data_IF_351860417507
#
_entry.id   IF_351860417507
#
_cell.length_a   1.000
_cell.length_b   1.000
_cell.length_c   1.000
_cell.angle_alpha   90.00
_cell.angle_beta   90.00
_cell.angle_gamma   90.00
#
_symmetry.space_group_name_H-M   'P 1'
#
loop_
_entity.id
_entity.type
_entity.pdbx_description
1 polymer ?
#
# COMPACT_ATOMS: atom_id res chain seq x y z
N UNK A 1 -1.40 -26.15 -16.98
CA UNK A 1 -0.73 -24.40 -16.04
C UNK A 1 -0.99 -23.50 -16.92
N UNK A 2 -0.14 -23.55 -18.51
CA UNK A 2 0.06 -22.38 -19.06
C UNK A 2 -1.62 -21.49 -19.38
N UNK A 3 -2.53 -22.08 -19.60
CA UNK A 3 -4.20 -21.48 -19.64
C UNK A 3 -4.62 -21.06 -18.74
N UNK A 4 -4.11 -20.96 -17.35
CA UNK A 4 -4.34 -20.39 -16.00
C UNK A 4 -3.80 -19.39 -16.20
N UNK A 5 -2.16 -19.59 -16.55
CA UNK A 5 -1.27 -18.24 -16.70
C UNK A 5 -2.11 -17.45 -18.10
N UNK A 6 -2.47 -17.81 -19.05
CA UNK A 6 -3.13 -16.72 -19.78
C UNK A 6 -4.39 -15.75 -19.50
N UNK A 7 -5.48 -16.81 -18.71
CA UNK A 7 -6.59 -16.15 -18.75
C UNK A 7 -5.76 -15.13 -17.32
N UNK A 8 -5.10 -15.53 -15.70
CA UNK A 8 -4.99 -14.33 -15.02
C UNK A 8 -4.20 -12.96 -15.86
N UNK A 9 -3.01 -13.30 -16.89
CA UNK A 9 -2.97 -12.00 -17.37
C UNK A 9 -3.77 -11.10 -18.37
N UNK A 10 -4.73 -11.96 -18.71
CA UNK A 10 -5.69 -10.90 -19.94
C UNK A 10 -6.61 -10.63 -18.45
N UNK A 11 -7.15 -11.04 -17.53
CA UNK A 11 -7.81 -10.84 -16.31
C UNK A 11 -7.05 -9.23 -15.30
N UNK A 12 -5.58 -9.48 -15.20
CA UNK A 12 -4.81 -8.50 -15.05
C UNK A 12 -4.77 -7.52 -15.29
N UNK A 13 -4.77 -7.25 -17.07
CA UNK A 13 -4.98 -6.34 -18.20
C UNK A 13 -6.19 -5.71 -17.90
N UNK A 14 -7.57 -6.88 -17.41
CA UNK A 14 -8.67 -5.48 -17.63
C UNK A 14 -8.92 -5.04 -16.16
N UNK A 15 -8.25 -5.51 -15.35
CA UNK A 15 -8.28 -4.80 -13.67
C UNK A 15 -7.90 -3.66 -13.77
N UNK A 16 -6.45 -3.77 -14.21
CA UNK A 16 -5.46 -2.63 -14.68
C UNK A 16 -5.91 -1.57 -15.40
N UNK A 17 -6.74 -1.51 -16.47
CA UNK A 17 -7.28 -0.66 -17.41
C UNK A 17 -8.82 -0.22 -16.76
N UNK A 18 -9.59 -0.80 -16.08
CA UNK A 18 -10.48 -0.39 -15.21
C UNK A 18 -9.84 0.97 -13.84
N UNK A 19 -9.16 0.19 -13.34
CA UNK A 19 -8.60 0.80 -11.59
C UNK A 19 -8.17 2.00 -12.34
N UNK A 20 -7.14 1.70 -13.20
CA UNK A 20 -6.40 2.77 -13.88
C UNK A 20 -7.27 4.10 -14.16
N UNK A 21 -8.08 3.69 -15.86
CA UNK A 21 -9.31 4.82 -15.88
C UNK A 21 -10.28 5.27 -14.70
N UNK A 22 -10.56 4.27 -13.95
CA UNK A 22 -11.50 4.87 -13.31
C UNK A 22 -10.92 5.68 -12.10
N UNK A 23 -9.20 5.33 -11.64
CA UNK A 23 -8.89 6.49 -10.82
C UNK A 23 -8.20 7.82 -11.48
N UNK A 24 -8.10 7.90 -13.01
CA UNK A 24 -8.05 9.32 -13.27
C UNK A 24 -9.08 9.84 -14.06
N UNK A 25 -10.08 9.32 -14.21
CA UNK A 25 -11.58 9.85 -14.11
C UNK A 25 -11.93 10.12 -12.60
N UNK A 26 -11.68 9.83 -11.54
CA UNK A 26 -12.13 10.11 -9.77
C UNK A 26 -11.16 11.08 -10.00
N UNK A 27 -10.17 11.70 -10.23
CA UNK A 27 -8.92 12.32 -10.00
C UNK A 27 -9.00 13.72 -10.82
N UNK A 28 -9.46 13.62 -11.61
CA UNK A 28 -9.61 14.53 -12.80
C UNK A 28 -11.11 15.29 -13.36
N UNK A 29 -11.91 14.55 -13.00
CA UNK A 29 -13.29 14.79 -13.47
C UNK A 29 -14.10 15.74 -12.07
N UNK A 30 -13.42 14.89 -10.85
CA UNK A 30 -14.46 15.06 -9.81
C UNK A 30 -14.01 16.68 -9.48
N UNK A 31 -14.55 17.43 -9.05
CA UNK A 31 -14.66 18.29 -8.52
C UNK A 31 -14.17 18.41 -7.15
N UNK A 32 -12.95 19.39 -7.26
CA UNK A 32 -11.60 19.35 -6.01
C UNK A 32 -12.66 20.18 -4.66
N UNK A 33 -12.56 19.41 -3.64
CA UNK A 33 -13.30 19.88 -2.71
C UNK A 33 -12.07 21.32 -1.99
N UNK A 34 -12.64 22.52 -1.81
CA UNK A 34 -11.37 23.35 -1.44
C UNK A 34 -11.11 23.00 0.37
N UNK A 35 -11.45 22.32 0.84
CA UNK A 35 -10.46 21.59 2.20
C UNK A 35 -9.58 20.96 2.28
N UNK A 36 -8.85 20.14 0.92
CA UNK A 36 -8.39 18.90 0.80
C UNK A 36 -6.62 19.58 1.02
N UNK A 37 -6.24 19.22 1.87
CA UNK A 37 -5.19 19.54 2.19
C UNK A 37 -3.73 18.77 1.33
N UNK A 38 -2.90 18.92 0.42
CA UNK A 38 -1.44 18.75 -0.23
C UNK A 38 -1.25 17.23 0.68
N UNK A 39 -0.83 17.13 2.02
CA UNK A 39 -0.31 16.16 2.55
C UNK A 39 -1.20 14.97 3.06
N UNK A 40 -2.85 15.27 2.97
CA UNK A 40 -3.59 14.20 3.21
C UNK A 40 -3.96 13.51 1.77
N UNK A 41 -3.10 14.32 0.37
CA UNK A 41 -3.60 13.83 -0.89
C UNK A 41 -2.02 12.86 -1.53
N UNK A 42 -0.89 13.53 -1.21
CA UNK A 42 0.54 12.77 -1.81
C UNK A 42 1.09 12.36 -0.99
N UNK A 43 0.18 10.76 -0.62
CA UNK A 43 1.15 9.65 0.21
C UNK A 43 2.03 8.46 -0.57
N UNK A 44 2.51 8.01 0.34
CA UNK A 44 3.50 6.71 -0.17
C UNK A 44 2.88 5.93 -1.10
N UNK A 45 1.47 5.28 -0.77
CA UNK A 45 -0.05 4.85 -1.56
C UNK A 45 0.10 5.43 -2.95
N UNK A 46 0.41 6.00 -3.33
CA UNK A 46 0.58 6.34 -4.96
C UNK A 46 1.06 5.22 -5.42
N UNK A 47 2.42 5.01 -5.49
CA UNK A 47 3.00 4.25 -6.06
C UNK A 47 2.17 2.45 -6.38
N UNK A 48 1.28 2.40 -5.25
CA UNK A 48 0.57 1.13 -5.90
C UNK A 48 0.20 1.11 -7.54
N UNK A 49 -0.08 2.06 -7.96
CA UNK A 49 -0.45 2.73 -9.76
C UNK A 49 0.67 2.25 -10.25
N UNK A 50 2.15 2.46 -9.83
CA UNK A 50 3.20 2.09 -10.68
C UNK A 50 3.36 0.79 -10.58
N UNK A 51 3.62 0.01 -8.90
CA UNK A 51 3.32 -1.29 -8.80
C UNK A 51 2.82 -2.50 -9.36
N UNK A 52 1.24 -2.18 -9.81
CA UNK A 52 0.19 -2.55 -10.49
C UNK A 52 1.03 -2.56 -11.74
N UNK A 53 1.03 -1.80 -12.69
CA UNK A 53 1.18 -1.74 -13.54
C UNK A 53 2.59 -2.13 -14.16
N UNK A 54 3.37 -2.25 -13.00
CA UNK A 54 4.78 -2.79 -13.69
C UNK A 54 4.41 -4.71 -13.27
N UNK A 55 3.64 -4.62 -12.47
CA UNK A 55 3.35 -6.12 -12.17
C UNK A 55 2.52 -6.84 -13.69
N UNK A 56 2.06 -6.15 -14.58
CA UNK A 56 1.02 -6.62 -15.28
C UNK A 56 2.01 -6.74 -16.22
N UNK A 57 3.17 -5.98 -17.00
CA UNK A 57 3.95 -6.15 -17.54
C UNK A 57 4.87 -6.83 -17.25
N UNK A 58 5.36 -7.48 -16.62
CA UNK A 58 6.04 -8.95 -15.67
C UNK A 58 5.42 -9.72 -15.85
N UNK A 59 4.33 -9.42 -15.64
CA UNK A 59 3.35 -11.18 -16.00
C UNK A 59 3.27 -11.32 -17.59
N UNK A 60 2.94 -10.17 -17.92
CA UNK A 60 2.95 -10.76 -19.54
C UNK A 60 4.46 -11.64 -19.94
N UNK A 61 5.43 -11.20 -19.76
CA UNK A 61 6.29 -11.94 -20.08
C UNK A 61 6.93 -13.16 -19.38
N UNK A 62 5.78 -13.26 -18.35
CA UNK A 62 6.32 -15.00 -17.49
C UNK A 62 5.50 -15.88 -18.50
N UNK A 63 4.37 -15.37 -19.11
CA UNK A 63 3.51 -16.00 -20.00
C UNK A 63 3.88 -15.99 -21.46
N UNK A 64 4.67 -15.12 -21.71
CA UNK A 64 5.65 -14.98 -22.99
C UNK A 64 6.57 -16.18 -23.29
N UNK A 65 7.38 -16.74 -22.18
CA UNK A 65 8.11 -17.86 -21.89
C UNK A 65 7.46 -19.11 -22.59
N UNK A 66 6.27 -19.39 -22.43
CA UNK A 66 5.31 -20.70 -22.76
C UNK A 66 4.98 -20.02 -24.12
N UNK A 67 4.63 -19.41 -25.33
CA UNK A 67 3.92 -18.99 -25.78
C UNK A 67 4.95 -18.48 -27.20
N UNK A 68 5.07 -19.80 -28.56
CA UNK A 68 5.84 -19.77 -29.55
C UNK A 68 5.30 -18.29 -30.48
N UNK A 69 3.76 -18.30 -30.23
CA UNK A 69 2.82 -17.45 -30.91
C UNK A 69 2.63 -16.17 -30.42
N UNK A 70 2.39 -14.65 -30.94
CA UNK A 70 2.52 -13.63 -30.74
C UNK A 70 3.08 -13.10 -29.37
N UNK A 71 4.75 -13.37 -29.44
CA UNK A 71 5.85 -13.29 -28.88
C UNK A 71 6.00 -11.52 -29.03
N UNK A 72 5.82 -10.92 -30.21
CA UNK A 72 6.09 -9.64 -30.37
C UNK A 72 5.24 -8.87 -29.94
N UNK A 73 3.48 -8.86 -30.10
CA UNK A 73 3.10 -8.62 -29.41
C UNK A 73 2.86 -8.59 -28.17
N UNK A 74 2.70 -9.36 -27.59
CA UNK A 74 3.36 -9.33 -25.68
C UNK A 74 4.36 -8.48 -25.56
N UNK A 75 5.37 -8.63 -26.49
CA UNK A 75 7.22 -7.58 -25.74
C UNK A 75 6.78 -6.30 -25.98
N UNK A 76 5.82 -5.50 -27.56
CA UNK A 76 5.67 -4.37 -27.47
C UNK A 76 4.38 -3.88 -26.21
N UNK A 77 3.76 -4.87 -25.66
CA UNK A 77 2.39 -4.51 -25.05
C UNK A 77 3.29 -4.36 -23.26
N UNK A 78 4.19 -5.37 -23.13
CA UNK A 78 4.76 -5.48 -21.68
C UNK A 78 6.01 -4.23 -21.84
N UNK A 79 6.71 -4.10 -22.86
CA UNK A 79 6.91 -2.69 -23.28
C UNK A 79 6.96 -1.60 -22.58
N UNK A 80 5.90 -1.41 -23.61
CA UNK A 80 4.34 -0.35 -23.28
C UNK A 80 4.28 0.27 -21.57
N UNK A 81 3.62 -1.01 -21.22
CA UNK A 81 3.32 -1.20 -20.08
C UNK A 81 4.35 -0.51 -19.00
N UNK A 82 5.26 -1.32 -19.13
CA UNK A 82 7.09 -1.00 -18.43
C UNK A 82 7.06 0.54 -18.33
N UNK A 83 7.11 1.32 -19.64
CA UNK A 83 7.48 2.46 -19.86
C UNK A 83 6.27 3.37 -19.09
N UNK A 84 5.22 3.15 -19.02
CA UNK A 84 4.43 4.15 -18.44
C UNK A 84 4.27 3.97 -17.44
N UNK A 85 4.87 2.56 -16.84
CA UNK A 85 4.59 2.27 -15.05
C UNK A 85 6.24 3.60 -14.45
N UNK A 86 7.10 3.21 -15.85
CA UNK A 86 8.36 4.38 -15.22
C UNK A 86 8.17 5.62 -15.18
N UNK A 87 7.12 5.91 -16.15
CA UNK A 87 7.18 7.12 -16.17
C UNK A 87 5.91 7.59 -14.88
N UNK A 88 5.28 7.10 -14.39
CA UNK A 88 4.39 7.25 -13.45
C UNK A 88 5.10 7.35 -11.84
N UNK A 89 6.79 6.45 -11.80
CA UNK A 89 7.32 6.26 -10.84
C UNK A 89 7.91 7.52 -10.47
N UNK A 90 8.13 8.24 -11.80
CA UNK A 90 8.91 9.67 -11.64
C UNK A 90 8.42 10.23 -11.52
N UNK A 91 7.10 10.62 -11.98
CA UNK A 91 6.03 11.84 -11.27
C UNK A 91 5.70 11.61 -10.06
N UNK A 92 5.30 10.46 -9.59
CA UNK A 92 5.00 10.26 -8.50
C UNK A 92 5.99 10.39 -7.27
N UNK A 93 7.75 10.16 -7.13
CA UNK A 93 8.63 10.39 -6.97
C UNK A 93 8.98 11.90 -6.89
N UNK A 94 8.20 12.71 -7.29
CA UNK A 94 8.68 13.68 -8.18
C UNK A 94 7.85 14.56 -6.81
N UNK A 95 6.46 14.32 -6.94
CA UNK A 95 5.15 14.54 -6.14
C UNK A 95 5.75 14.52 -4.58
N UNK A 96 6.32 13.06 -4.22
CA UNK A 96 6.72 12.80 -2.91
C UNK A 96 7.63 13.76 -2.42
N UNK A 97 8.73 13.55 -3.21
CA UNK A 97 10.25 14.73 -2.90
C UNK A 97 9.17 16.25 -2.49
N UNK A 98 9.06 16.61 -3.19
CA UNK A 98 8.20 17.56 -2.75
C UNK A 98 7.52 18.06 -1.81
N UNK A 99 6.48 17.36 -2.03
CA UNK A 99 6.06 16.52 -0.38
C UNK A 99 7.27 16.82 0.85
N UNK A 100 7.86 15.84 0.85
CA UNK A 100 8.66 15.63 1.78
C UNK A 100 9.92 16.95 2.16
N UNK A 101 10.51 17.82 0.73
CA UNK A 101 10.63 18.86 1.23
C UNK A 101 10.04 20.55 1.57
N UNK A 102 8.82 20.69 1.45
CA UNK A 102 7.89 21.81 1.81
C UNK A 102 6.94 21.35 3.21
N UNK A 103 6.77 20.30 3.19
CA UNK A 103 5.56 19.89 4.79
C UNK A 103 6.39 19.20 5.37
N UNK A 104 5.97 19.26 6.58
CA UNK A 104 6.31 19.04 7.98
C UNK A 104 5.99 17.41 7.92
N UNK A 105 7.37 16.54 8.39
CA UNK A 105 6.68 15.26 8.59
C UNK A 105 6.31 15.18 9.93
N UNK A 106 4.89 14.92 10.10
CA UNK A 106 4.22 14.80 11.71
C UNK A 106 4.79 13.51 12.17
N UNK A 107 4.72 13.44 13.47
CA UNK A 107 4.92 12.12 14.42
C UNK A 107 4.04 10.83 14.24
N UNK A 108 3.07 10.96 13.67
CA UNK A 108 2.01 10.01 13.54
C UNK A 108 1.64 9.84 12.23
N UNK A 109 2.33 10.67 11.47
CA UNK A 109 2.34 9.65 9.76
C UNK A 109 2.78 8.19 9.99
N UNK A 110 2.03 7.76 8.91
CA UNK A 110 2.04 6.37 8.97
C UNK A 110 3.47 6.11 7.63
N UNK A 111 4.52 5.49 7.91
CA UNK A 111 5.96 5.87 7.14
C UNK A 111 6.17 4.12 6.21
N UNK A 112 4.89 3.40 6.84
CA UNK A 112 5.21 1.85 5.81
C UNK A 112 4.52 2.39 3.87
N UNK A 113 3.81 3.42 4.20
CA UNK A 113 3.02 3.71 2.73
C UNK A 113 4.92 3.94 1.65
N UNK A 114 5.45 5.01 2.36
CA UNK A 114 6.72 5.37 1.64
C UNK A 114 7.52 4.18 1.31
N UNK A 115 8.23 3.27 2.05
CA UNK A 115 8.96 2.14 1.44
C UNK A 115 8.09 1.62 0.36
N UNK A 116 6.80 1.80 -0.20
CA UNK A 116 6.60 1.78 -1.27
C UNK A 116 7.35 2.44 -2.94
N UNK A 117 8.14 3.68 -2.05
CA UNK A 117 9.08 4.33 -3.71
C UNK A 117 9.74 3.15 -3.52
N UNK A 118 10.67 2.44 -2.53
CA UNK A 118 11.96 2.08 -2.87
C UNK A 118 11.23 0.46 -3.84
N UNK A 119 10.21 0.27 -2.93
CA UNK A 119 9.67 -0.89 -3.88
C UNK A 119 9.42 -1.03 -5.19
N UNK A 120 8.74 0.09 -5.62
CA UNK A 120 8.26 0.53 -6.86
C UNK A 120 9.45 0.78 -8.05
N UNK A 121 10.97 1.26 -7.25
CA UNK A 121 11.68 1.05 -7.93
C UNK A 121 12.22 -0.16 -8.68
N UNK A 122 12.07 -0.92 -7.12
CA UNK A 122 12.72 -2.62 -7.50
C UNK A 122 12.07 -3.17 -8.49
N UNK A 123 10.81 -2.99 -8.58
CA UNK A 123 9.77 -4.16 -9.61
C UNK A 123 10.22 -3.52 -10.99
N UNK A 124 10.34 -1.67 -10.96
CA UNK A 124 10.38 -1.22 -11.75
C UNK A 124 11.66 -1.91 -12.73
N UNK A 125 12.75 -2.03 -12.17
CA UNK A 125 13.98 -2.58 -12.66
C UNK A 125 13.80 -3.54 -12.83
N UNK A 126 12.66 -4.77 -12.09
CA UNK A 126 13.04 -6.42 -11.99
C UNK A 126 12.35 -6.47 -13.92
N UNK A 127 11.27 -5.94 -13.55
CA UNK A 127 10.40 -5.74 -15.14
C UNK A 127 11.11 -5.42 -16.73
N UNK A 128 12.31 -4.27 -16.25
CA UNK A 128 12.96 -3.91 -17.42
C UNK A 128 14.48 -4.83 -17.37
N UNK A 129 14.18 -5.75 -16.78
CA UNK A 129 15.58 -7.04 -16.40
C UNK A 129 15.00 -8.05 -17.25
N UNK A 130 14.20 -8.52 -17.13
CA UNK A 130 13.39 -9.78 -16.77
C UNK A 130 12.95 -9.52 -18.40
N UNK A 131 12.47 -8.12 -19.24
CA UNK A 131 12.29 -7.81 -20.38
C UNK A 131 13.16 -8.06 -21.30
N UNK A 132 14.67 -7.66 -20.82
CA UNK A 132 15.67 -7.57 -21.49
C UNK A 132 16.42 -8.96 -21.93
N UNK A 133 16.05 -9.70 -20.98
CA UNK A 133 16.70 -11.43 -20.84
C UNK A 133 15.75 -12.20 -21.66
N UNK A 134 14.68 -11.77 -21.70
CA UNK A 134 13.14 -12.08 -22.67
C UNK A 134 13.81 -11.55 -23.89
N UNK A 135 13.81 -10.53 -24.52
CA UNK A 135 14.42 -10.27 -25.91
C UNK A 135 15.88 -10.73 -26.40
N UNK A 136 16.94 -10.50 -25.76
CA UNK A 136 18.38 -11.51 -25.64
C UNK A 136 18.10 -12.61 -25.87
N UNK A 137 17.12 -13.71 -25.40
CA UNK A 137 16.61 -15.11 -25.83
C UNK A 137 16.21 -15.12 -26.93
N UNK A 138 15.24 -14.83 -27.35
CA UNK A 138 14.04 -14.73 -28.16
C UNK A 138 14.81 -13.81 -29.33
N UNK A 139 15.46 -12.87 -29.21
CA UNK A 139 15.95 -11.89 -30.28
C UNK A 139 14.59 -11.28 -31.02
N UNK A 140 14.64 -11.12 -32.32
CA UNK A 140 13.79 -9.81 -32.96
C UNK A 140 13.82 -8.47 -33.20
N UNK A 141 12.82 -7.44 -33.37
CA UNK A 141 13.09 -5.96 -33.56
C UNK A 141 13.47 -5.08 -32.70
N UNK A 142 13.36 -5.54 -31.42
CA UNK A 142 13.53 -5.46 -29.85
C UNK A 142 15.02 -5.35 -29.64
N UNK A 143 15.81 -5.98 -30.05
CA UNK A 143 17.41 -6.58 -29.70
C UNK A 143 18.25 -4.85 -29.66
N UNK A 144 17.59 -3.60 -30.54
CA UNK A 144 18.24 -2.87 -30.40
C UNK A 144 18.28 -1.97 -29.14
N UNK A 145 16.70 -2.23 -28.36
CA UNK A 145 16.85 -1.66 -26.92
C UNK A 145 17.65 -2.27 -25.69
N UNK A 146 18.17 -2.95 -25.49
CA UNK A 146 18.91 -3.95 -25.23
C UNK A 146 19.61 -3.22 -23.73
N UNK A 147 20.23 -2.45 -25.09
CA UNK A 147 21.16 -1.05 -23.96
C UNK A 147 20.31 0.04 -22.68
N UNK A 148 19.43 0.29 -23.97
CA UNK A 148 18.39 0.96 -22.73
C UNK A 148 17.55 0.43 -21.57
N UNK A 149 17.16 -1.05 -22.13
CA UNK A 149 16.88 -1.31 -20.43
C UNK A 149 17.63 -1.83 -19.95
N UNK A 150 19.10 -2.36 -20.03
CA UNK A 150 20.10 -3.26 -18.89
C UNK A 150 20.01 -1.14 -18.50
N UNK A 151 20.61 -0.05 -19.02
CA UNK A 151 20.80 0.83 -18.27
C UNK A 151 20.03 1.40 -17.37
N UNK A 152 18.54 1.52 -18.00
CA UNK A 152 16.94 1.96 -16.80
C UNK A 152 16.58 1.10 -15.74
N UNK A 153 16.97 0.02 -15.98
CA UNK A 153 17.07 -1.31 -14.96
C UNK A 153 17.90 -1.03 -13.89
N UNK A 154 19.29 -0.32 -14.50
CA UNK A 154 20.17 0.08 -13.08
C UNK A 154 20.08 1.05 -12.46
N UNK A 155 19.56 2.05 -13.25
CA UNK A 155 18.74 3.96 -13.15
C UNK A 155 17.62 3.57 -11.72
N UNK A 156 16.64 2.65 -12.31
CA UNK A 156 15.88 2.25 -10.75
C UNK A 156 16.43 1.69 -9.45
N UNK A 157 17.53 0.45 -9.67
CA UNK A 157 18.09 -0.04 -8.79
C UNK A 157 18.70 0.89 -8.48
N UNK A 158 19.62 0.93 -8.50
CA UNK A 158 20.24 2.20 -8.15
C UNK A 158 19.59 3.88 -7.23
N UNK A 159 19.07 4.48 -7.94
CA UNK A 159 18.02 5.41 -7.57
C UNK A 159 17.15 4.72 -6.29
N UNK A 160 16.19 3.97 -6.05
CA UNK A 160 16.03 3.56 -5.17
C UNK A 160 16.16 3.03 -4.26
N UNK A 161 17.57 2.35 -3.80
CA UNK A 161 18.64 1.89 -3.15
C UNK A 161 19.19 3.28 -2.79
N UNK A 162 19.23 4.11 -3.21
CA UNK A 162 19.68 5.44 -2.88
C UNK A 162 18.55 6.19 -1.59
N UNK A 163 17.53 5.83 -1.87
CA UNK A 163 16.63 6.68 -0.96
C UNK A 163 16.04 5.47 0.19
N UNK A 164 17.05 4.42 0.26
CA UNK A 164 16.55 3.54 1.83
C UNK A 164 17.76 3.87 2.92
N UNK A 165 18.48 4.16 2.74
CA UNK A 165 18.80 4.97 4.31
C UNK A 165 17.97 6.33 4.65
N UNK A 166 17.56 6.90 3.80
CA UNK A 166 16.74 8.01 4.28
C UNK A 166 15.69 7.21 4.98
N UNK A 167 14.62 6.33 4.41
CA UNK A 167 13.40 5.72 4.64
C UNK A 167 14.06 5.08 6.03
N UNK A 168 15.44 4.29 6.60
CA UNK A 168 15.85 3.79 7.56
C UNK A 168 15.97 4.56 8.67
N UNK A 169 16.27 5.89 8.51
CA UNK A 169 16.61 6.97 9.25
C UNK A 169 15.38 7.63 9.54
N UNK A 170 13.98 7.70 9.01
CA UNK A 170 12.93 7.77 9.26
C UNK A 170 12.02 6.76 10.29
N UNK A 171 12.42 5.88 9.78
CA UNK A 171 11.93 4.91 10.55
C UNK A 171 12.48 3.85 12.31
N UNK A 172 14.00 4.41 12.06
CA UNK A 172 14.76 4.63 13.46
C UNK A 172 14.46 6.03 14.16
N UNK A 173 14.09 6.68 13.47
CA UNK A 173 13.70 8.46 14.12
C UNK A 173 12.68 8.05 14.97
N UNK A 174 10.86 7.46 13.88
CA UNK A 174 9.76 7.87 14.62
C UNK A 174 10.51 6.19 15.92
N UNK A 175 11.36 5.26 16.10
CA UNK A 175 10.87 4.14 16.87
C UNK A 175 11.89 4.83 18.57
N UNK A 176 12.36 5.82 17.91
CA UNK A 176 12.98 6.54 19.25
C UNK A 176 11.86 7.86 19.85
N UNK A 177 11.47 8.43 19.27
CA UNK A 177 10.51 9.49 19.36
C UNK A 177 9.41 9.32 19.66
N UNK A 178 8.84 8.32 19.28
CA UNK A 178 7.22 8.01 19.87
C UNK A 178 7.66 7.47 21.20
N UNK A 179 8.13 6.85 21.92
CA UNK A 179 8.37 6.11 23.40
C UNK A 179 6.98 5.17 23.57
N UNK A 180 6.17 4.80 22.86
CA UNK A 180 5.66 4.01 22.50
C UNK A 180 6.59 2.25 22.10
N UNK A 181 5.74 1.34 22.65
CA UNK A 181 5.92 0.17 22.35
C UNK A 181 5.74 -0.05 21.13
N UNK A 182 6.42 -1.10 20.11
CA UNK A 182 6.30 -1.45 18.75
C UNK A 182 4.76 -2.08 19.02
N UNK A 183 4.17 -0.89 18.14
CA UNK A 183 2.64 -1.32 17.48
C UNK A 183 2.46 -2.00 16.37
N UNK A 184 2.23 -3.25 16.42
CA UNK A 184 2.10 -3.88 15.11
C UNK A 184 1.11 -3.35 14.15
N UNK A 185 1.13 -2.57 13.02
CA UNK A 185 0.34 -2.19 11.83
C UNK A 185 0.43 -2.74 10.63
N UNK A 186 -0.86 -2.85 9.67
CA UNK A 186 -0.95 -3.75 8.74
C UNK A 186 0.50 -3.46 7.75
N UNK A 187 0.52 -1.68 7.93
CA UNK A 187 1.53 -1.36 6.64
C UNK A 187 2.78 -2.15 7.02
N UNK A 188 3.03 -2.91 7.66
CA UNK A 188 4.41 -3.50 8.24
C UNK A 188 4.75 -5.03 6.58
N UNK A 189 3.73 -5.46 6.29
CA UNK A 189 3.24 -6.03 4.97
C UNK A 189 4.16 -5.42 3.74
N UNK A 190 3.89 -3.91 3.95
CA UNK A 190 4.44 -3.17 2.62
C UNK A 190 5.98 -3.03 3.17
N UNK A 191 6.54 -2.77 4.11
CA UNK A 191 7.95 -3.40 4.15
C UNK A 191 8.26 -4.67 3.79
N UNK A 192 8.19 -5.56 4.42
CA UNK A 192 8.24 -6.84 3.81
C UNK A 192 8.50 -6.67 2.26
N UNK A 193 6.77 -6.35 1.53
CA UNK A 193 7.15 -6.43 -0.03
C UNK A 193 8.50 -5.66 -0.69
N UNK A 194 8.39 -4.70 -0.53
CA UNK A 194 9.53 -3.63 -0.59
C UNK A 194 10.83 -4.38 -0.46
N UNK A 195 11.36 -5.09 0.34
CA UNK A 195 12.33 -5.84 1.08
C UNK A 195 12.70 -6.90 -0.15
N UNK A 196 11.43 -7.70 -0.49
CA UNK A 196 11.36 -9.09 -0.86
C UNK A 196 11.78 -8.68 -2.56
N UNK A 197 10.70 -7.59 -3.15
CA UNK A 197 11.44 -6.84 -4.70
C UNK A 197 12.51 -6.07 -4.80
N UNK A 198 13.16 -6.13 -3.45
CA UNK A 198 14.86 -5.39 -3.56
C UNK A 198 15.93 -7.08 -3.74
N UNK A 199 15.95 -7.89 -3.19
CA UNK A 199 16.00 -9.14 -3.21
C UNK A 199 16.19 -9.41 -4.73
N UNK A 200 15.01 -9.75 -5.02
CA UNK A 200 14.80 -10.62 -6.26
C UNK A 200 14.79 -9.58 -7.21
N UNK A 201 14.86 -8.13 -7.51
CA UNK A 201 15.53 -7.00 -8.31
C UNK A 201 16.87 -6.73 -8.55
N UNK A 202 17.49 -7.30 -7.23
CA UNK A 202 19.47 -7.51 -6.84
C UNK A 202 19.90 -8.94 -7.60
N UNK A 203 18.98 -10.08 -7.69
CA UNK A 203 19.28 -11.21 -8.25
C UNK A 203 19.33 -10.79 -9.87
N UNK A 204 18.23 -10.33 -10.49
CA UNK A 204 17.95 -9.91 -11.72
C UNK A 204 19.61 -8.91 -12.22
N UNK A 205 19.88 -8.10 -11.30
CA UNK A 205 21.33 -7.54 -11.68
C UNK A 205 22.53 -7.84 -11.72
N UNK A 206 22.55 -9.36 -10.74
CA UNK A 206 23.60 -9.91 -11.03
C UNK A 206 23.82 -10.59 -12.40
N UNK A 207 22.25 -11.51 -12.58
CA UNK A 207 22.38 -11.78 -14.07
C UNK A 207 22.71 -10.74 -15.47
N UNK A 208 21.94 -9.63 -14.67
CA UNK A 208 22.63 -8.55 -16.44
C UNK A 208 23.94 -7.69 -16.52
N UNK A 209 24.78 -7.83 -15.34
CA UNK A 209 26.00 -7.50 -14.91
C UNK A 209 27.22 -8.41 -14.45
N UNK A 210 26.96 -9.54 -14.59
CA UNK A 210 27.63 -10.85 -14.33
C UNK A 210 28.57 -10.68 -12.87
N UNK A 211 27.87 -10.30 -11.65
CA UNK A 211 28.47 -8.70 -10.90
C UNK A 211 27.77 -10.08 -9.79
N UNK A 212 29.03 -10.91 -9.18
CA UNK A 212 28.79 -11.98 -8.71
C UNK A 212 28.46 -11.26 -6.58
N UNK A 213 29.37 -10.17 -6.92
CA UNK A 213 28.91 -9.77 -5.44
C UNK A 213 27.60 -9.11 -5.32
N UNK A 214 26.79 -8.78 -5.71
CA UNK A 214 25.22 -8.44 -5.31
C UNK A 214 24.38 -9.90 -4.98
N UNK A 215 24.81 -10.92 -5.17
CA UNK A 215 24.35 -11.75 -4.36
C UNK A 215 24.47 -11.65 -2.96
N UNK A 216 25.23 -11.73 -2.47
CA UNK A 216 25.68 -11.22 -1.31
C UNK A 216 24.00 -9.65 -0.75
N UNK A 217 24.49 -9.07 -1.30
CA UNK A 217 23.39 -7.74 -0.70
C UNK A 217 22.03 -8.22 -1.13
N UNK A 218 21.66 -9.39 -2.13
CA UNK A 218 20.36 -9.84 -2.43
C UNK A 218 20.29 -10.72 -0.79
N UNK A 219 20.75 -11.71 -0.68
CA UNK A 219 20.89 -12.48 0.21
C UNK A 219 20.34 -11.59 1.56
N UNK A 220 21.23 -10.60 1.85
CA UNK A 220 21.09 -9.44 2.97
C UNK A 220 19.99 -9.01 2.87
N UNK A 221 19.31 -8.66 1.86
CA UNK A 221 17.55 -7.94 1.82
C UNK A 221 16.73 -9.36 1.75
N UNK A 222 16.85 -10.37 1.27
CA UNK A 222 15.69 -11.43 1.46
C UNK A 222 15.90 -11.87 3.00
N UNK A 223 17.04 -12.23 3.69
CA UNK A 223 17.04 -12.72 5.46
C UNK A 223 16.04 -11.44 5.94
N UNK A 224 16.27 -9.83 5.62
CA UNK A 224 15.63 -9.05 6.31
C UNK A 224 13.68 -8.94 5.79
N UNK A 225 13.91 -9.27 4.61
CA UNK A 225 12.20 -9.97 4.00
C UNK A 225 11.68 -10.75 4.83
N UNK A 226 11.88 -11.79 5.43
CA UNK A 226 11.80 -12.76 5.43
C UNK A 226 11.39 -12.64 7.43
N UNK A 227 12.12 -11.96 8.32
CA UNK A 227 12.41 -11.28 9.14
C UNK A 227 10.91 -10.33 9.17
N UNK A 228 10.97 -9.64 8.70
CA UNK A 228 9.88 -8.42 8.85
C UNK A 228 8.27 -9.71 8.43
N UNK A 229 8.39 -10.42 7.36
CA UNK A 229 7.08 -11.15 7.18
C UNK A 229 7.13 -11.86 7.85
N UNK A 230 7.50 -13.10 8.31
CA UNK A 230 7.53 -13.78 9.50
C UNK A 230 6.86 -12.82 10.98
N UNK A 231 7.45 -12.21 11.50
CA UNK A 231 6.91 -10.91 12.31
C UNK A 231 5.44 -10.64 12.12
N UNK A 232 5.63 -9.83 11.01
CA UNK A 232 4.07 -9.72 10.02
C UNK A 232 3.34 -10.44 10.33
N UNK A 233 3.27 -11.76 9.86
CA UNK A 233 2.52 -13.13 9.80
C UNK A 233 1.46 -13.26 11.11
N UNK A 234 2.77 -13.16 12.20
CA UNK A 234 2.61 -14.05 13.56
C UNK A 234 1.89 -12.79 14.10
N UNK A 235 1.96 -11.68 14.50
CA UNK A 235 1.65 -10.99 14.38
C UNK A 235 -0.08 -10.42 13.85
N UNK A 236 -0.28 -10.82 12.31
CA UNK A 236 -1.61 -10.65 12.01
C UNK A 236 -2.62 -12.15 12.08
N UNK A 237 -1.57 -12.85 12.43
CA UNK A 237 -2.02 -14.24 12.70
C UNK A 237 -2.92 -13.91 14.21
N UNK A 238 -1.95 -14.02 15.32
CA UNK A 238 -2.00 -13.27 16.61
C UNK A 238 -3.58 -12.38 16.64
N UNK A 239 -3.50 -10.97 16.08
CA UNK A 239 -4.56 -10.55 15.97
C UNK A 239 -5.65 -10.76 15.57
N UNK A 240 -5.68 -11.42 14.11
CA UNK A 240 -6.94 -12.34 13.68
C UNK A 240 -7.72 -13.47 14.83
N UNK A 241 -6.85 -14.12 15.20
CA UNK A 241 -7.12 -15.08 16.54
C UNK A 241 -7.94 -14.25 17.58
N UNK A 242 -7.46 -13.49 17.98
CA UNK A 242 -7.57 -12.65 19.44
C UNK A 242 -8.85 -11.83 18.89
N UNK A 243 -8.94 -11.22 17.45
CA UNK A 243 -10.14 -10.30 16.97
C UNK A 243 -11.67 -11.84 16.56
N UNK A 244 -11.01 -13.32 16.51
CA UNK A 244 -11.83 -14.41 15.71
C UNK A 244 -13.40 -14.13 17.19
N UNK A 245 -13.31 -13.29 17.68
CA UNK A 245 -14.69 -12.88 18.47
C UNK A 245 -15.25 -11.57 17.46
N UNK A 246 -15.90 -12.16 16.52
CA UNK A 246 -16.51 -11.24 15.29
C UNK A 246 -17.55 -10.94 15.69
N UNK A 247 -17.02 -9.56 15.94
CA UNK A 247 -18.36 -8.44 16.54
C UNK A 247 -18.82 -7.70 14.87
N UNK A 248 -19.56 -8.46 14.47
CA UNK A 248 -20.21 -8.07 13.21
C UNK A 248 -20.96 -6.27 13.41
N UNK A 249 -20.16 -5.19 12.11
CA UNK A 249 -20.95 -4.37 12.53
C UNK A 249 -21.97 -4.01 12.62
N UNK A 250 -23.13 -4.75 12.47
CA UNK A 250 -24.33 -5.18 12.62
C UNK A 250 -24.70 -5.31 14.16
N UNK A 251 -23.67 -5.54 15.18
CA UNK A 251 -23.90 -6.09 16.51
C UNK A 251 -23.09 -5.07 17.16
N UNK A 252 -22.66 -3.53 17.03
CA UNK A 252 -22.37 -2.53 17.64
C UNK A 252 -24.12 -1.92 17.93
N UNK A 253 -25.15 -2.65 17.99
CA UNK A 253 -26.43 -2.15 18.31
C UNK A 253 -26.33 -2.04 20.38
N UNK A 254 -26.36 -1.25 20.69
CA UNK A 254 -26.27 -1.23 22.36
C UNK A 254 -27.70 -1.45 23.05
N UNK A 255 -28.08 -2.40 23.53
CA UNK A 255 -28.86 -3.04 23.93
C UNK A 255 -30.09 -2.15 24.81
N UNK A 256 -29.60 -1.44 25.31
CA UNK A 256 -30.65 0.09 25.88
C UNK A 256 -29.74 0.91 26.14
N UNK A 257 -30.54 2.16 26.13
CA UNK A 257 -29.79 3.15 27.08
C UNK A 257 -30.94 3.88 27.97
N UNK A 258 -30.35 3.55 29.31
CA UNK A 258 -31.04 5.00 30.41
C UNK A 258 -29.94 5.86 30.56
N UNK A 259 -30.49 7.33 30.93
CA UNK A 259 -29.85 8.18 30.87
C UNK A 259 -28.32 8.30 31.47
N UNK A 260 -28.28 7.64 32.21
CA UNK A 260 -26.58 7.60 32.61
C UNK A 260 -26.13 6.54 32.66
N UNK A 261 -26.46 5.13 32.16
CA UNK A 261 -26.25 3.81 31.58
C UNK A 261 -26.56 3.31 30.63
N UNK A 262 -25.63 2.23 29.75
CA UNK A 262 -25.80 1.64 28.70
C UNK A 262 -24.93 0.24 29.04
N UNK A 263 -25.90 -0.62 28.40
CA UNK A 263 -25.23 -2.23 28.05
C UNK A 263 -24.57 -2.85 26.39
N UNK A 264 -23.56 -2.56 26.89
CA UNK A 264 -22.93 -3.34 26.01
C UNK A 264 -22.38 -4.86 25.88
N UNK A 265 -22.88 -5.77 24.60
CA UNK A 265 -22.44 -6.91 24.66
C UNK A 265 -22.48 -8.26 26.22
N UNK A 266 -23.73 -7.39 27.13
CA UNK A 266 -24.07 -7.84 28.46
C UNK A 266 -23.14 -7.01 29.42
N UNK A 267 -22.58 -6.30 29.30
CA UNK A 267 -21.85 -5.72 30.20
C UNK A 267 -22.35 -4.22 30.42
N UNK A 268 -22.41 -3.98 31.81
CA UNK A 268 -23.01 -2.71 32.19
C UNK A 268 -22.07 -1.80 32.31
N UNK A 269 -22.10 -0.41 31.63
CA UNK A 269 -21.50 0.66 31.65
C UNK A 269 -22.08 1.85 31.73
N UNK A 270 -21.61 2.57 33.12
CA UNK A 270 -22.29 3.92 33.49
C UNK A 270 -21.38 4.94 33.15
N UNK A 271 -22.30 5.98 32.62
CA UNK A 271 -21.82 7.46 31.85
C UNK A 271 -21.54 8.35 32.86
N UNK A 272 -20.25 8.35 33.48
CA UNK A 272 -19.27 8.82 34.03
C UNK A 272 -19.38 10.78 33.92
N UNK A 273 -19.40 11.12 32.43
CA UNK A 273 -19.25 12.58 32.04
C UNK A 273 -19.74 12.17 30.44
N UNK A 274 -20.21 13.24 29.88
CA UNK A 274 -20.24 13.63 28.35
C UNK A 274 -19.47 14.95 28.39
N UNK A 275 -18.60 14.29 27.15
CA UNK A 275 -17.26 15.58 27.03
C UNK A 275 -18.03 16.58 26.02
N UNK A 276 -18.68 16.22 25.05
CA UNK A 276 -19.03 17.02 23.40
C UNK A 276 -20.12 15.61 22.83
N UNK A 277 -21.41 17.05 22.95
CA UNK A 277 -22.70 16.17 22.14
C UNK A 277 -22.46 17.41 20.60
N UNK A 278 -22.71 16.60 19.51
CA UNK A 278 -22.62 17.27 18.00
C UNK A 278 -23.64 16.89 17.44
N UNK A 279 -24.25 17.04 16.28
CA UNK A 279 -25.09 17.30 15.19
C UNK A 279 -24.45 16.49 13.69
N UNK A 280 -24.45 15.60 13.34
CA UNK A 280 -23.97 15.21 12.46
C UNK A 280 -24.97 15.93 11.06
N UNK A 281 -24.36 16.50 10.46
CA UNK A 281 -25.29 17.34 8.98
C UNK A 281 -24.60 16.46 7.48
N UNK A 282 -25.22 15.31 7.03
CA UNK A 282 -25.07 14.30 6.15
C UNK A 282 -25.58 15.11 4.85
N UNK A 283 -25.26 15.95 4.00
CA UNK A 283 -25.46 16.35 2.82
C UNK A 283 -26.89 15.86 2.32
N UNK A 284 -27.97 14.99 3.16
CA UNK A 284 -29.32 14.80 2.78
C UNK A 284 -29.91 15.07 4.20
N UNK A 285 -29.94 15.76 5.07
CA UNK A 285 -30.49 15.66 6.39
C UNK A 285 -29.65 15.19 7.44
N UNK A 286 -30.12 15.91 8.64
CA UNK A 286 -30.01 15.65 9.65
C UNK A 286 -30.06 13.69 10.37
N UNK A 287 -29.13 13.02 10.43
CA UNK A 287 -29.36 11.73 10.26
C UNK A 287 -28.72 11.19 11.56
N UNK A 288 -28.14 11.96 12.36
CA UNK A 288 -27.02 11.44 13.69
C UNK A 288 -26.36 12.34 14.60
N UNK A 289 -27.08 12.06 15.81
CA UNK A 289 -26.36 12.59 17.15
C UNK A 289 -25.14 11.97 17.24
N UNK A 290 -24.09 12.31 17.65
CA UNK A 290 -22.82 11.91 18.28
C UNK A 290 -22.40 12.55 19.62
N UNK A 291 -22.18 11.31 20.58
CA UNK A 291 -21.49 12.01 21.96
C UNK A 291 -20.55 11.24 22.12
N UNK A 292 -19.57 12.20 22.64
CA UNK A 292 -18.28 11.69 23.49
C UNK A 292 -18.64 11.46 24.77
N UNK A 293 -18.76 9.92 25.61
CA UNK A 293 -18.45 9.87 27.10
C UNK A 293 -17.52 9.37 27.68
N UNK A 294 -17.46 9.48 28.92
CA UNK A 294 -16.36 9.16 29.50
C UNK A 294 -17.23 7.96 30.79
N UNK A 295 -16.55 6.70 31.12
CA UNK A 295 -16.87 5.87 31.56
C UNK A 295 -16.76 5.62 32.98
N UNK A 296 -17.11 5.03 33.59
CA UNK A 296 -16.70 4.58 34.91
C UNK A 296 -15.52 3.85 34.95
N UNK A 297 -14.73 2.99 33.81
CA UNK A 297 -13.51 2.61 34.00
C UNK A 297 -13.03 3.88 33.23
N UNK A 298 -12.72 5.03 33.48
CA UNK A 298 -11.92 6.15 32.72
C UNK A 298 -12.11 5.87 31.06
N UNK A 299 -12.89 5.14 30.74
CA UNK A 299 -13.07 4.96 29.14
C UNK A 299 -13.49 5.90 28.44
N UNK A 300 -12.78 6.59 27.38
CA UNK A 300 -13.20 7.57 26.67
C UNK A 300 -14.36 6.91 25.28
N UNK A 301 -15.27 6.68 25.29
CA UNK A 301 -15.95 6.40 24.23
C UNK A 301 -17.24 7.19 23.18
N UNK A 302 -17.26 7.14 21.66
CA UNK A 302 -17.50 7.66 20.78
C UNK A 302 -18.97 6.69 20.70
N UNK A 303 -20.51 7.14 20.77
CA UNK A 303 -21.56 6.57 20.49
C UNK A 303 -22.38 7.77 20.18
N UNK A 304 -23.17 7.08 19.14
CA UNK A 304 -24.00 7.60 18.20
C UNK A 304 -25.34 7.44 18.40
N UNK A 305 -26.53 8.29 18.22
CA UNK A 305 -27.89 7.98 18.16
C UNK A 305 -28.45 8.43 17.15
N UNK A 306 -29.34 6.97 16.18
CA UNK A 306 -29.67 7.68 15.12
C UNK A 306 -31.07 7.66 15.36
N UNK A 307 -31.41 9.65 14.87
CA UNK A 307 -32.78 9.90 14.81
C UNK A 307 -33.85 9.45 13.98
N UNK A 308 -33.75 8.73 13.29
CA UNK A 308 -34.19 7.70 12.21
C UNK A 308 -34.88 6.50 12.59
N UNK A 309 -34.10 5.42 12.79
CA UNK A 309 -34.34 4.65 13.59
C UNK A 309 -34.10 4.27 15.02
N UNK A 310 -34.39 5.74 15.63
CA UNK A 310 -34.16 5.33 17.17
C UNK A 310 -33.06 5.09 17.90
N UNK A 311 -32.09 4.02 16.88
CA UNK A 311 -31.46 3.28 17.87
C UNK A 311 -29.75 3.91 18.49
N UNK A 312 -29.36 3.28 19.36
CA UNK A 312 -28.25 3.85 19.47
C UNK A 312 -26.69 3.07 19.32
N UNK A 313 -25.88 3.35 18.65
CA UNK A 313 -24.51 2.60 18.24
C UNK A 313 -23.37 3.28 18.61
N UNK A 314 -22.38 1.95 19.13
CA UNK A 314 -20.95 2.10 19.63
C UNK A 314 -19.90 2.24 18.45
N UNK A 315 -19.45 3.34 18.32
CA UNK A 315 -18.92 4.07 17.28
C UNK A 315 -16.87 3.47 17.51
N UNK A 316 -16.35 4.30 18.52
CA UNK A 316 -14.89 4.03 18.76
C UNK A 316 -14.98 4.58 20.07
N UNK A 317 -13.43 3.48 20.51
CA UNK A 317 -13.00 3.66 21.66
C UNK A 317 -11.60 5.00 21.56
N UNK A 318 -11.74 5.96 22.46
CA UNK A 318 -10.38 6.72 22.61
C UNK A 318 -9.55 6.43 23.86
N UNK A 319 -8.72 5.12 23.66
CA UNK A 319 -7.56 4.49 25.01
C UNK A 319 -6.62 5.96 25.34
#
# INVERSE_FOLDING_TARGET
FYTMAHICWYVSIGLWVVISLSTFSILFLNPKSEDRRIEDVLHGGWFFATVGTQSTALLGMIVAEHTIKQVIFIHVFSFALWSVGASLYLVFMALLTLRLIFYRFDSNTLLSPYWMNIGAAAITAITGAVLHQHIQTVGGPFTDLLPFLKGVSLFFWSFGLWWMPFLIILAVRKLIYSGEALTFTVGYWEIAFALGLYADSTIHMVALFEGHYLVVISTDFAIACITIWSFSSIFTIFYLAKSSVWVPVNKLTIDYVTPYSFKLHGRLFQVKEVISEWLDQTIQGVTKKRYWIITNTNLTCLISYDLLTKKWYFDQVKV
#
